data_IF_641740597428
#
_entry.id   IF_641740597428
#
_cell.length_a   1.000
_cell.length_b   1.000
_cell.length_c   1.000
_cell.angle_alpha   90.00
_cell.angle_beta   90.00
_cell.angle_gamma   90.00
#
_symmetry.space_group_name_H-M   'P 1'
#
loop_
_entity.id
_entity.type
_entity.pdbx_description
1 polymer ?
#
# COMPACT_ATOMS: atom_id res chain seq x y z
N UNK A 1 56.19 81.97 18.25
CA UNK A 1 55.45 80.22 18.33
C UNK A 1 54.71 80.09 19.22
N UNK A 2 53.18 79.81 17.94
CA UNK A 2 52.26 79.19 18.33
C UNK A 2 51.24 79.27 16.78
N UNK A 3 51.82 78.63 15.59
CA UNK A 3 51.27 77.93 14.87
C UNK A 3 51.33 76.92 14.19
N UNK A 4 52.44 76.34 14.84
CA UNK A 4 52.42 74.84 14.67
C UNK A 4 51.54 73.81 15.05
N UNK A 5 51.00 73.77 16.60
CA UNK A 5 50.36 73.08 17.82
C UNK A 5 48.67 73.13 16.62
N UNK A 6 48.27 73.75 16.32
CA UNK A 6 46.91 74.00 15.59
C UNK A 6 46.56 72.99 13.95
N UNK A 7 47.65 73.27 13.51
CA UNK A 7 47.45 72.50 12.21
C UNK A 7 47.88 70.61 12.48
N UNK A 8 48.39 70.64 13.57
CA UNK A 8 48.74 69.10 14.44
C UNK A 8 47.28 68.39 14.60
N UNK A 9 46.68 69.65 15.31
CA UNK A 9 45.15 69.06 16.20
C UNK A 9 43.95 68.74 15.55
N UNK A 10 44.07 70.19 14.49
CA UNK A 10 43.04 69.57 13.06
C UNK A 10 43.05 68.39 12.51
N UNK A 11 44.26 67.63 11.73
CA UNK A 11 44.73 66.56 11.24
C UNK A 11 44.75 65.52 12.05
N UNK A 12 44.86 65.70 13.09
CA UNK A 12 44.58 64.32 14.03
C UNK A 12 42.85 63.97 14.49
N UNK A 13 42.42 65.11 14.48
CA UNK A 13 40.12 65.04 14.67
C UNK A 13 40.35 64.82 13.03
N UNK A 14 40.49 65.21 11.99
CA UNK A 14 40.27 64.40 10.91
C UNK A 14 40.17 62.96 10.90
N UNK A 15 41.25 62.90 10.92
CA UNK A 15 41.44 61.41 10.79
C UNK A 15 41.06 60.42 12.08
N UNK A 16 40.98 60.76 12.83
CA UNK A 16 39.89 59.91 14.17
C UNK A 16 38.41 59.96 13.46
N UNK A 17 38.07 60.72 13.15
CA UNK A 17 36.47 61.02 12.50
C UNK A 17 36.32 60.00 11.54
N UNK A 18 37.09 59.99 10.40
CA UNK A 18 36.89 59.19 9.35
C UNK A 18 37.71 57.53 10.02
N UNK A 19 38.20 57.35 10.21
CA UNK A 19 38.14 56.11 11.28
C UNK A 19 37.14 55.98 11.87
N UNK A 20 36.70 56.74 12.64
CA UNK A 20 35.05 56.16 13.27
C UNK A 20 33.82 56.15 12.45
N UNK A 21 34.03 56.77 11.37
CA UNK A 21 32.92 56.91 10.32
C UNK A 21 33.09 55.26 9.81
N UNK A 22 33.85 55.16 9.78
CA UNK A 22 34.23 53.84 8.85
C UNK A 22 34.41 52.28 9.50
N UNK A 23 34.22 52.51 11.00
CA UNK A 23 34.16 51.64 12.27
C UNK A 23 32.39 51.51 12.31
N UNK A 24 31.91 52.31 12.58
CA UNK A 24 30.36 52.68 12.71
C UNK A 24 30.09 52.27 11.58
N UNK A 25 30.11 52.18 10.06
CA UNK A 25 29.72 51.79 8.79
C UNK A 25 30.47 50.08 8.38
N UNK A 26 31.19 49.91 8.82
CA UNK A 26 31.76 48.29 9.23
C UNK A 26 30.67 47.35 10.33
N UNK A 27 30.40 47.95 11.01
CA UNK A 27 29.29 47.82 12.44
C UNK A 27 27.83 47.57 11.75
N UNK A 28 27.21 48.53 11.02
CA UNK A 28 26.03 48.61 10.61
C UNK A 28 26.11 47.43 9.18
N UNK A 29 27.33 47.36 7.97
CA UNK A 29 27.30 46.34 7.32
C UNK A 29 27.23 44.44 7.75
N UNK A 30 27.79 44.96 9.33
CA UNK A 30 27.64 43.77 9.89
C UNK A 30 26.56 43.14 10.70
N UNK A 31 25.91 44.20 11.35
CA UNK A 31 24.62 43.96 11.60
C UNK A 31 23.93 43.83 10.24
N UNK A 32 23.64 44.76 9.61
CA UNK A 32 22.58 43.80 8.33
C UNK A 32 22.90 42.69 7.74
N UNK A 33 24.28 42.04 7.82
CA UNK A 33 24.76 40.60 7.35
C UNK A 33 23.90 39.68 8.68
N UNK A 34 23.90 39.86 9.96
CA UNK A 34 23.56 39.19 10.49
C UNK A 34 22.14 39.00 10.65
N UNK A 35 21.14 40.11 10.30
CA UNK A 35 19.72 40.26 10.14
C UNK A 35 19.56 39.58 8.66
N UNK A 36 19.75 39.73 7.69
CA UNK A 36 20.24 38.99 6.28
C UNK A 36 20.29 37.42 6.85
N UNK A 37 21.15 37.32 7.48
CA UNK A 37 21.30 35.62 8.16
C UNK A 37 20.21 34.56 8.62
N UNK A 38 19.65 35.78 9.18
CA UNK A 38 18.86 35.15 10.22
C UNK A 38 17.31 34.91 9.99
N UNK A 39 16.96 35.87 8.39
CA UNK A 39 15.85 35.72 8.01
C UNK A 39 16.09 34.97 6.83
N UNK A 40 17.06 34.62 6.31
CA UNK A 40 17.86 33.53 5.61
C UNK A 40 16.92 32.12 6.49
N UNK A 41 18.11 32.25 7.33
CA UNK A 41 17.65 30.80 8.16
C UNK A 41 16.27 30.14 8.37
N UNK A 42 15.48 31.25 9.25
CA UNK A 42 14.30 31.34 9.23
C UNK A 42 13.25 31.00 8.13
N UNK A 43 13.64 31.67 6.83
CA UNK A 43 13.30 31.27 5.23
C UNK A 43 13.70 29.67 5.17
N UNK A 44 14.45 29.08 5.13
CA UNK A 44 14.97 27.59 5.45
C UNK A 44 14.35 26.85 5.99
N UNK A 45 13.97 27.11 7.56
CA UNK A 45 13.70 26.37 8.72
C UNK A 45 11.93 26.39 8.27
N UNK A 46 11.16 27.14 7.49
CA UNK A 46 9.79 27.27 7.04
C UNK A 46 10.10 26.64 5.81
N UNK A 47 11.01 26.39 4.81
CA UNK A 47 11.16 25.43 3.57
C UNK A 47 11.40 24.08 3.77
N UNK A 48 12.00 24.02 4.92
CA UNK A 48 12.18 22.22 5.71
C UNK A 48 10.87 22.01 6.24
N UNK A 49 10.59 22.47 6.59
CA UNK A 49 9.22 22.06 7.88
C UNK A 49 7.72 21.58 6.41
N UNK A 50 7.87 22.86 5.39
CA UNK A 50 6.66 22.74 4.40
C UNK A 50 7.15 21.15 3.76
N UNK A 51 8.57 21.12 3.03
CA UNK A 51 9.22 20.06 2.35
C UNK A 51 8.59 18.74 2.96
N UNK A 52 8.65 18.43 5.10
CA UNK A 52 8.67 17.41 5.12
C UNK A 52 6.97 17.47 5.66
N UNK A 53 6.33 18.14 5.23
CA UNK A 53 4.44 17.87 5.55
C UNK A 53 4.30 17.48 4.35
N UNK A 54 4.71 17.95 3.26
CA UNK A 54 4.35 17.25 1.61
C UNK A 54 4.55 16.15 1.68
N UNK A 55 6.18 16.16 1.71
CA UNK A 55 6.28 14.00 2.33
C UNK A 55 5.70 13.30 2.86
N UNK A 56 5.24 13.91 4.10
CA UNK A 56 4.57 13.51 5.52
C UNK A 56 2.83 13.13 4.52
N UNK A 57 2.27 13.81 3.72
CA UNK A 57 1.08 13.95 3.05
C UNK A 57 0.83 12.83 1.99
N UNK A 58 1.97 13.13 1.28
CA UNK A 58 2.45 12.18 -0.03
C UNK A 58 2.19 10.67 1.08
N UNK A 59 2.98 10.41 1.59
CA UNK A 59 3.45 9.21 2.61
C UNK A 59 2.20 8.51 3.07
N UNK A 60 1.07 9.49 3.49
CA UNK A 60 -0.28 9.35 3.90
C UNK A 60 -1.66 9.12 2.80
N UNK A 61 -1.42 10.03 1.81
CA UNK A 61 -2.28 9.80 0.57
C UNK A 61 -1.82 8.03 0.06
N UNK A 62 -0.71 7.81 -0.12
CA UNK A 62 -0.09 6.51 -0.88
C UNK A 62 -0.73 5.06 0.58
N UNK A 63 -0.73 5.56 1.81
CA UNK A 63 -1.11 4.52 3.13
C UNK A 63 -2.80 4.62 2.30
N UNK A 64 -3.25 5.57 2.20
CA UNK A 64 -4.87 5.64 2.36
C UNK A 64 -5.10 4.91 1.03
N UNK A 65 -4.55 5.02 -0.12
CA UNK A 65 -5.05 4.18 -1.48
C UNK A 65 -4.44 2.74 -1.02
N UNK A 66 -3.63 2.29 -0.79
CA UNK A 66 -3.31 1.38 -0.21
C UNK A 66 -4.59 0.48 0.47
N UNK A 67 -4.83 0.79 1.33
CA UNK A 67 -6.07 0.44 2.94
C UNK A 67 -6.96 0.12 1.49
N UNK A 68 -7.73 1.66 0.99
CA UNK A 68 -8.65 1.38 0.45
C UNK A 68 -8.25 0.12 -0.80
N UNK A 69 -7.16 -0.43 -1.66
CA UNK A 69 -6.95 -1.57 -2.23
C UNK A 69 -7.38 -2.60 -1.55
N UNK A 70 -6.46 -2.80 -0.54
CA UNK A 70 -6.77 -4.01 0.17
C UNK A 70 -8.53 -4.01 0.82
N UNK A 71 -9.12 -3.13 1.42
CA UNK A 71 -10.22 -3.19 1.39
C UNK A 71 -11.61 -3.70 0.26
N UNK A 72 -10.98 -3.14 -0.73
CA UNK A 72 -11.38 -3.72 -1.96
C UNK A 72 -11.62 -5.29 -2.49
N UNK A 73 -10.14 -6.00 -2.19
CA UNK A 73 -9.43 -7.11 -2.11
C UNK A 73 -10.33 -7.77 -1.25
N UNK A 74 -10.57 -7.75 0.26
CA UNK A 74 -11.40 -8.27 1.24
C UNK A 74 -12.34 -8.29 1.16
N UNK A 75 -13.20 -7.65 0.45
CA UNK A 75 -15.33 -7.79 0.31
C UNK A 75 -14.81 -8.62 -1.23
N UNK A 76 -13.77 -8.51 -2.05
CA UNK A 76 -13.79 -9.64 -3.11
C UNK A 76 -13.54 -10.60 -2.80
N UNK A 77 -12.61 -11.42 -2.31
CA UNK A 77 -12.27 -13.09 -1.02
C UNK A 77 -13.01 -13.03 -0.31
N UNK A 78 -13.66 -12.45 0.86
CA UNK A 78 -15.01 -12.55 1.18
C UNK A 78 -16.27 -13.33 0.34
N UNK A 79 -16.60 -12.73 -0.32
CA UNK A 79 -17.70 -13.17 -1.03
C UNK A 79 -17.25 -14.23 -2.50
N UNK A 80 -16.19 -14.04 -2.74
CA UNK A 80 -15.55 -15.55 -3.07
C UNK A 80 -15.48 -16.78 -2.51
N UNK A 81 -15.43 -16.70 -1.18
CA UNK A 81 -15.09 -17.72 -0.17
C UNK A 81 -16.83 -18.21 0.16
N UNK A 82 -17.86 -17.51 0.49
CA UNK A 82 -18.85 -17.42 0.31
C UNK A 82 -19.63 -18.29 -0.81
N UNK A 83 -19.04 -17.94 -2.06
CA UNK A 83 -20.07 -18.44 -2.92
C UNK A 83 -19.05 -19.91 -3.45
N UNK A 84 -17.95 -20.25 -2.75
CA UNK A 84 -17.00 -21.66 -2.57
C UNK A 84 -17.72 -22.27 -1.56
N UNK A 85 -18.31 -21.65 -0.79
CA UNK A 85 -18.19 -22.85 0.92
C UNK A 85 -20.05 -22.62 -0.06
N UNK A 86 -20.88 -21.95 -0.27
CA UNK A 86 -22.31 -22.51 -1.18
C UNK A 86 -21.81 -23.65 -2.15
N UNK A 87 -20.77 -23.86 -2.47
CA UNK A 87 -20.90 -24.98 -3.52
C UNK A 87 -20.30 -26.06 -2.81
N UNK A 88 -19.27 -26.11 -1.59
CA UNK A 88 -19.15 -27.31 -1.23
C UNK A 88 -20.52 -27.82 -0.23
N UNK A 89 -21.45 -26.59 0.18
CA UNK A 89 -23.01 -27.32 0.57
C UNK A 89 -23.89 -28.14 -0.59
N UNK A 90 -23.45 -27.21 -1.43
CA UNK A 90 -24.53 -27.98 -2.93
C UNK A 90 -23.61 -29.51 -3.48
N UNK A 91 -22.49 -29.68 -2.83
CA UNK A 91 -21.57 -30.70 -3.35
C UNK A 91 -22.03 -32.04 -2.36
N UNK A 92 -22.45 -31.58 -1.12
CA UNK A 92 -23.09 -32.51 0.17
C UNK A 92 -23.82 -33.07 -0.34
N UNK A 93 -24.97 -31.75 -1.07
CA UNK A 93 -26.82 -32.55 -1.66
C UNK A 93 -26.66 -32.86 -2.32
N UNK A 94 -25.55 -32.96 -3.56
CA UNK A 94 -24.98 -34.13 -4.88
C UNK A 94 -25.44 -32.49 -5.99
N UNK A 95 -24.53 -33.48 -6.60
CA UNK A 95 -23.68 -32.20 -8.12
C UNK A 95 -24.71 -31.43 -8.89
N UNK A 96 -26.33 -32.50 -9.11
CA UNK A 96 -27.29 -32.08 -9.60
C UNK A 96 -27.65 -30.97 -9.15
N UNK A 97 -27.77 -31.01 -7.74
CA UNK A 97 -28.15 -29.76 -6.76
C UNK A 97 -27.74 -28.77 -7.56
N UNK A 98 -26.49 -28.10 -7.60
CA UNK A 98 -25.58 -27.03 -7.72
C UNK A 98 -26.01 -26.85 -9.05
N UNK A 99 -26.04 -27.86 -10.49
CA UNK A 99 -26.41 -27.55 -11.64
C UNK A 99 -28.09 -26.57 -12.07
N UNK A 100 -28.71 -27.14 -10.70
CA UNK A 100 -30.48 -26.29 -10.56
C UNK A 100 -30.33 -24.73 -10.06
N UNK A 101 -29.33 -24.44 -9.08
CA UNK A 101 -29.04 -23.42 -8.03
C UNK A 101 -28.86 -22.55 -9.19
N UNK A 102 -29.46 -21.09 -9.93
CA UNK A 102 -29.47 -20.46 -10.51
C UNK A 102 -29.08 -19.23 -9.70
N UNK A 103 -28.83 -19.23 -8.37
CA UNK A 103 -28.35 -18.12 -7.70
C UNK A 103 -27.21 -17.94 -8.05
N UNK A 104 -26.74 -19.44 -7.10
CA UNK A 104 -25.22 -19.70 -7.45
C UNK A 104 -24.67 -19.60 -8.69
N UNK A 105 -25.15 -19.90 -9.63
CA UNK A 105 -24.36 -20.33 -11.19
C UNK A 105 -24.62 -18.45 -11.55
N UNK A 106 -25.23 -16.70 -11.27
CA UNK A 106 -25.37 -16.28 -11.70
C UNK A 106 -24.54 -15.06 -10.24
N UNK A 107 -24.30 -15.71 -9.04
CA UNK A 107 -23.17 -14.87 -8.28
C UNK A 107 -22.20 -15.66 -8.61
N UNK A 108 -21.77 -16.00 -9.01
CA UNK A 108 -20.51 -17.09 -9.75
C UNK A 108 -19.88 -15.80 -11.32
N UNK A 109 -20.79 -15.65 -11.62
CA UNK A 109 -20.91 -15.27 -13.01
C UNK A 109 -20.67 -13.08 -12.47
N UNK A 110 -21.37 -12.52 -11.27
CA UNK A 110 -21.20 -11.58 -10.97
C UNK A 110 -19.77 -11.19 -10.27
N UNK A 111 -19.26 -12.11 -9.47
CA UNK A 111 -18.06 -12.10 -9.28
C UNK A 111 -16.92 -12.01 -9.85
N UNK A 112 -16.81 -12.96 -11.00
CA UNK A 112 -16.05 -13.24 -11.84
C UNK A 112 -15.88 -11.67 -13.08
N UNK A 113 -16.86 -10.86 -13.16
CA UNK A 113 -17.16 -9.72 -13.83
C UNK A 113 -16.84 -8.60 -12.80
N UNK A 114 -16.70 -8.73 -11.23
CA UNK A 114 -16.51 -7.47 -10.29
C UNK A 114 -14.77 -7.97 -10.31
N UNK A 115 -14.17 -9.53 -10.39
CA UNK A 115 -12.63 -9.33 -10.36
C UNK A 115 -11.94 -9.04 -11.90
N UNK A 116 -13.07 -8.73 -13.02
CA UNK A 116 -12.16 -8.17 -13.92
C UNK A 116 -12.24 -6.29 -13.97
N UNK A 117 -13.02 -6.02 -12.59
CA UNK A 117 -13.22 -5.16 -13.01
C UNK A 117 -12.45 -3.69 -11.78
N UNK A 118 -12.09 -5.01 -10.60
CA UNK A 118 -11.43 -4.42 -9.48
C UNK A 118 -9.78 -4.19 -10.06
N UNK A 119 -9.37 -3.17 -9.62
CA UNK A 119 -7.84 -3.00 -10.59
C UNK A 119 -6.96 -3.42 -9.40
N UNK A 120 -6.80 -4.68 -9.36
CA UNK A 120 -5.91 -6.03 -8.68
C UNK A 120 -5.52 -6.87 -9.32
N UNK A 121 -4.00 -6.88 -9.45
CA UNK A 121 -3.71 -8.07 -9.84
C UNK A 121 -3.95 -9.32 -8.91
N UNK A 122 -4.36 -10.48 -9.62
CA UNK A 122 -4.57 -11.75 -9.45
C UNK A 122 -6.09 -11.95 -8.99
N UNK A 123 -6.75 -10.72 -9.42
CA UNK A 123 -8.37 -11.19 -9.03
C UNK A 123 -8.92 -12.07 -9.71
N UNK A 124 -8.76 -11.90 -10.96
CA UNK A 124 -8.86 -13.28 -11.93
C UNK A 124 -8.80 -14.70 -12.57
N UNK A 125 -7.27 -14.37 -11.70
CA UNK A 125 -6.53 -15.73 -11.13
C UNK A 125 -7.05 -16.33 -9.94
N UNK A 126 -7.39 -15.61 -9.13
CA UNK A 126 -8.39 -16.34 -7.85
C UNK A 126 -9.51 -16.97 -8.10
N UNK A 127 -10.47 -15.97 -8.95
CA UNK A 127 -11.80 -16.29 -9.25
C UNK A 127 -11.22 -17.66 -10.23
N UNK A 128 -10.55 -17.84 -11.27
CA UNK A 128 -9.86 -19.00 -11.90
C UNK A 128 -9.85 -19.94 -11.43
N UNK A 129 -9.17 -20.16 -10.08
CA UNK A 129 -8.34 -21.08 -9.42
C UNK A 129 -9.39 -21.82 -8.60
N UNK A 130 -10.42 -20.82 -8.19
CA UNK A 130 -11.30 -21.27 -7.36
C UNK A 130 -12.55 -22.32 -8.44
N UNK A 131 -12.55 -22.03 -9.43
CA UNK A 131 -13.17 -22.25 -10.76
C UNK A 131 -13.11 -24.03 -10.89
N UNK A 132 -11.24 -23.96 -11.32
CA UNK A 132 -10.87 -25.36 -11.06
C UNK A 132 -10.89 -26.16 -10.43
N UNK A 133 -10.77 -25.49 -8.52
CA UNK A 133 -10.73 -26.28 -7.42
C UNK A 133 -11.95 -26.27 -7.65
N UNK A 134 -12.69 -26.03 -8.21
CA UNK A 134 -14.66 -26.65 -8.10
C UNK A 134 -14.37 -27.87 -9.34
N UNK A 135 -14.16 -27.45 -10.01
CA UNK A 135 -14.21 -29.09 -10.93
C UNK A 135 -13.29 -30.19 -10.80
N UNK A 136 -11.74 -30.04 -10.22
CA UNK A 136 -11.56 -30.77 -9.89
C UNK A 136 -11.93 -31.52 -8.59
N UNK A 137 -12.82 -31.62 -7.65
CA UNK A 137 -13.35 -32.09 -6.30
C UNK A 137 -14.82 -32.54 -7.10
N UNK A 138 -15.12 -32.00 -8.68
CA UNK A 138 -16.66 -32.86 -8.76
C UNK A 138 -15.90 -34.25 -9.75
N UNK A 139 -14.58 -33.94 -9.98
CA UNK A 139 -13.69 -35.21 -10.66
C UNK A 139 -13.86 -36.34 -9.81
N UNK A 140 -14.01 -36.14 -8.10
CA UNK A 140 -13.09 -36.74 -7.19
C UNK A 140 -14.73 -37.56 -7.35
N UNK A 141 -14.01 -39.20 -6.35
CA UNK A 141 -15.32 -40.46 -6.06
C UNK A 141 -16.27 -39.82 -5.01
N UNK A 142 -17.65 -40.05 -5.02
CA UNK A 142 -18.38 -39.35 -4.09
C UNK A 142 -18.10 -39.56 -2.89
N UNK A 143 -17.48 -40.99 -2.45
CA UNK A 143 -17.24 -41.44 -0.77
C UNK A 143 -16.17 -40.31 -0.50
N UNK A 144 -15.19 -40.06 -0.80
CA UNK A 144 -14.30 -39.20 -0.94
C UNK A 144 -14.54 -37.28 -1.09
N UNK A 145 -15.33 -36.96 -1.71
CA UNK A 145 -15.77 -36.14 -2.42
C UNK A 145 -16.07 -35.03 -1.31
N UNK A 146 -16.48 -35.24 -0.31
CA UNK A 146 -16.59 -34.51 0.95
C UNK A 146 -15.75 -34.06 1.53
N UNK A 147 -14.64 -35.16 1.76
CA UNK A 147 -13.44 -34.36 2.52
C UNK A 147 -12.00 -33.88 2.02
N UNK A 148 -12.11 -33.84 0.48
CA UNK A 148 -11.44 -33.11 -0.43
C UNK A 148 -12.01 -31.87 -0.46
N UNK A 149 -13.51 -31.43 -0.81
CA UNK A 149 -14.11 -30.01 -0.64
C UNK A 149 -13.86 -29.03 0.56
N UNK A 150 -13.70 -29.82 1.55
CA UNK A 150 -13.73 -29.53 2.47
C UNK A 150 -12.36 -29.02 3.10
N UNK A 151 -11.43 -29.57 2.82
CA UNK A 151 -9.70 -29.06 2.73
C UNK A 151 -9.66 -28.38 1.19
N UNK A 152 -10.03 -28.41 0.46
CA UNK A 152 -10.05 -27.43 -0.69
C UNK A 152 -10.39 -26.02 -0.38
N UNK A 153 -11.86 -25.68 0.48
CA UNK A 153 -12.30 -24.87 1.13
C UNK A 153 -11.48 -23.83 1.93
N UNK A 154 -10.76 -24.66 2.69
CA UNK A 154 -9.96 -24.27 3.78
C UNK A 154 -8.76 -23.61 3.28
N UNK A 155 -8.11 -24.58 1.76
CA UNK A 155 -6.58 -23.67 1.55
C UNK A 155 -7.48 -22.30 0.27
N UNK A 156 -8.64 -22.46 -0.14
CA UNK A 156 -8.90 -21.34 -0.90
C UNK A 156 -8.90 -20.41 0.36
N UNK A 157 -9.51 -20.51 1.58
CA UNK A 157 -9.76 -19.23 2.04
C UNK A 157 -8.06 -18.61 2.42
N UNK A 158 -7.48 -19.41 3.06
CA UNK A 158 -5.94 -18.84 3.27
C UNK A 158 -5.10 -18.46 2.21
N UNK A 159 -5.40 -18.70 1.07
CA UNK A 159 -4.81 -17.71 -0.36
C UNK A 159 -5.56 -17.25 -0.44
N UNK A 160 -6.63 -16.64 -0.37
CA UNK A 160 -7.76 -15.49 -0.56
C UNK A 160 -7.10 -14.17 0.85
N UNK A 161 -6.97 -14.62 1.81
CA UNK A 161 -6.21 -13.85 2.93
C UNK A 161 -5.09 -13.32 2.63
N UNK A 162 -4.40 -14.29 1.85
CA UNK A 162 -2.94 -13.84 1.33
C UNK A 162 -3.10 -12.59 0.21
N UNK A 163 -3.82 -12.78 -0.33
CA UNK A 163 -3.85 -12.54 -1.44
C UNK A 163 -4.52 -10.87 -1.44
N UNK A 164 -5.36 -10.89 -0.26
CA UNK A 164 -5.37 -9.48 0.44
C UNK A 164 -4.49 -8.88 0.99
N UNK A 165 -3.83 -9.68 1.71
CA UNK A 165 -2.92 -8.88 2.02
C UNK A 165 -1.76 -8.33 0.87
N UNK A 166 -0.67 -8.96 0.59
CA UNK A 166 0.55 -9.47 -0.16
C UNK A 166 -0.15 -8.74 -1.65
N UNK A 167 -1.29 -8.71 -2.28
CA UNK A 167 -1.59 -8.30 -3.78
C UNK A 167 -1.20 -9.36 -4.97
N UNK A 168 -0.26 -9.99 -4.72
CA UNK A 168 0.62 -10.60 -5.57
C UNK A 168 -0.31 -11.72 -5.61
N UNK A 169 0.16 -12.21 -7.66
CA UNK A 169 -0.48 -13.46 -7.93
C UNK A 169 0.69 -14.41 -7.77
N UNK A 170 -0.26 -15.14 -7.17
CA UNK A 170 0.73 -16.24 -6.59
C UNK A 170 0.55 -17.76 -7.29
N UNK A 171 1.32 -18.28 -8.28
CA UNK A 171 0.69 -19.03 -9.19
C UNK A 171 0.64 -20.39 -8.54
N UNK A 172 -0.48 -20.77 -8.79
CA UNK A 172 -0.95 -22.07 -8.36
C UNK A 172 -1.47 -23.22 -8.78
N UNK A 173 -1.03 -24.40 -8.52
CA UNK A 173 -1.18 -25.85 -8.62
C UNK A 173 -2.40 -26.32 -7.86
N UNK A 174 -3.40 -25.13 -7.84
CA UNK A 174 -4.49 -26.11 -6.93
C UNK A 174 -5.20 -27.36 -7.49
N UNK A 175 -4.67 -27.98 -8.40
CA UNK A 175 -5.06 -29.18 -9.10
C UNK A 175 -4.52 -30.33 -8.28
N UNK A 176 -3.03 -30.04 -8.22
CA UNK A 176 -2.21 -30.80 -7.60
C UNK A 176 -1.98 -30.87 -5.92
N UNK A 177 -2.81 -29.71 -5.88
CA UNK A 177 -3.07 -30.40 -3.81
C UNK A 177 -4.18 -31.13 -3.93
N UNK A 178 -5.49 -30.86 -5.04
CA UNK A 178 -6.48 -31.68 -4.71
C UNK A 178 -6.22 -33.13 -5.07
N UNK A 179 -5.32 -33.58 -5.83
CA UNK A 179 -4.41 -34.45 -6.27
C UNK A 179 -3.84 -35.06 -4.94
N UNK A 180 -2.63 -34.56 -4.78
CA UNK A 180 -2.26 -35.02 -3.42
C UNK A 180 -3.30 -35.44 -2.14
N UNK A 181 -4.12 -34.56 -2.05
CA UNK A 181 -5.51 -34.96 -0.85
C UNK A 181 -6.17 -36.12 -1.17
N UNK A 182 -6.76 -36.05 -2.74
CA UNK A 182 -7.40 -37.81 -2.86
C UNK A 182 -6.33 -38.56 -3.04
N UNK A 183 -5.29 -39.01 -3.02
CA UNK A 183 -4.27 -39.68 -3.10
C UNK A 183 -4.05 -40.15 -1.63
N UNK A 184 -3.46 -39.53 -0.66
CA UNK A 184 -3.79 -39.70 0.43
C UNK A 184 -4.96 -40.17 1.18
N UNK A 185 -5.93 -39.63 1.08
CA UNK A 185 -7.40 -40.50 1.28
C UNK A 185 -7.64 -41.52 1.16
N UNK A 186 -6.75 -42.05 -0.26
CA UNK A 186 -6.97 -43.35 -0.94
C UNK A 186 -5.97 -44.58 -0.31
N UNK A 187 -4.83 -43.81 0.29
CA UNK A 187 -4.17 -44.57 0.78
C UNK A 187 -4.48 -44.98 2.19
N UNK A 188 -4.89 -44.14 2.86
CA UNK A 188 -5.63 -44.34 3.86
C UNK A 188 -7.13 -45.18 4.55
N UNK A 189 -7.01 -45.60 2.99
CA UNK A 189 -9.00 -46.37 2.85
C UNK A 189 -8.38 -47.95 3.20
#
# INVERSE_FOLDING_TARGET
MSDANAINFGLFVVTALATLVSVLAGVDARKSRTAAAEDAAKALEESTRTATAVEGLEAASTRAADAEKRLRRSELARDLIVWFERSTALMVLGSDAALHDREWVEAGHGLNARARVIDSEGAVELMQAAKRARAAVDAVAVERRIDVAMHTTAMLQLYAERWVDDGEVQRWPIEDWIRNEDERLRDDA
#
